data_IF_863188929703
#
_entry.id   IF_863188929703
#
_cell.length_a   1.000
_cell.length_b   1.000
_cell.length_c   1.000
_cell.angle_alpha   90.00
_cell.angle_beta   90.00
_cell.angle_gamma   90.00
#
_symmetry.space_group_name_H-M   'P 1'
#
loop_
_entity.id
_entity.type
_entity.pdbx_description
1 polymer ?
#
# COMPACT_ATOMS: atom_id res chain seq x y z
N UNK A 1 -16.72 -8.66 50.45
CA UNK A 1 -16.90 -7.54 50.51
C UNK A 1 -16.79 -6.60 49.03
N UNK A 2 -15.47 -6.65 48.82
CA UNK A 2 -15.29 -6.20 47.31
C UNK A 2 -16.13 -6.58 46.13
N UNK A 3 -16.12 -7.78 45.95
CA UNK A 3 -16.98 -8.88 44.79
C UNK A 3 -17.98 -8.99 45.14
N UNK A 4 -18.66 -7.94 46.10
CA UNK A 4 -20.40 -7.99 46.56
C UNK A 4 -21.10 -8.17 45.00
N UNK A 5 -22.13 -8.26 44.78
CA UNK A 5 -22.94 -7.91 43.35
C UNK A 5 -24.30 -6.72 44.24
N UNK A 6 -24.64 -6.38 45.39
CA UNK A 6 -25.20 -6.03 45.99
C UNK A 6 -24.46 -4.07 46.13
N UNK A 7 -23.14 -4.12 46.08
CA UNK A 7 -22.30 -2.61 46.03
C UNK A 7 -22.14 -2.26 44.53
N UNK A 8 -22.83 -0.96 44.13
CA UNK A 8 -22.70 0.14 43.11
C UNK A 8 -21.62 0.54 43.01
N UNK A 9 -21.02 0.68 41.54
CA UNK A 9 -19.79 1.06 41.29
C UNK A 9 -19.52 2.09 42.08
N UNK A 10 -20.41 3.55 42.19
CA UNK A 10 -20.59 4.20 42.86
C UNK A 10 -20.14 4.33 44.66
N UNK A 11 -20.61 3.26 45.60
CA UNK A 11 -20.08 2.98 46.37
C UNK A 11 -18.46 2.47 46.85
N UNK A 12 -18.34 1.67 45.71
CA UNK A 12 -16.89 0.85 45.57
C UNK A 12 -15.92 2.12 45.85
N UNK A 13 -16.20 3.25 44.53
CA UNK A 13 -15.66 4.10 44.62
C UNK A 13 -15.11 5.18 45.71
N UNK A 14 -16.23 5.23 46.45
CA UNK A 14 -16.07 6.17 47.21
C UNK A 14 -15.33 5.47 48.49
N UNK A 15 -15.46 4.15 48.73
CA UNK A 15 -14.76 3.07 49.92
C UNK A 15 -13.18 3.60 49.33
N UNK A 16 -12.89 3.22 47.91
CA UNK A 16 -11.65 3.26 47.42
C UNK A 16 -10.84 4.89 48.06
N UNK A 17 -11.84 5.64 47.80
CA UNK A 17 -11.17 6.94 48.01
C UNK A 17 -11.23 7.08 49.41
N UNK A 18 -11.38 6.74 50.56
CA UNK A 18 -11.25 6.81 52.07
C UNK A 18 -9.36 6.08 52.24
N UNK A 19 -9.10 4.87 51.31
CA UNK A 19 -8.43 3.88 51.32
C UNK A 19 -7.08 4.69 50.94
N UNK A 20 -6.94 5.34 49.75
CA UNK A 20 -5.96 5.88 48.71
C UNK A 20 -5.46 7.22 49.15
N UNK A 21 -4.70 7.83 49.74
CA UNK A 21 -3.95 9.18 49.45
C UNK A 21 -3.81 9.84 48.29
N UNK A 22 -2.89 9.21 47.58
CA UNK A 22 -2.78 9.27 46.50
C UNK A 22 -1.94 8.68 45.02
N UNK A 23 -2.23 8.91 44.16
CA UNK A 23 -1.85 7.49 42.88
C UNK A 23 -1.21 8.76 41.80
N UNK A 24 0.42 8.34 42.08
CA UNK A 24 1.28 8.78 41.35
C UNK A 24 1.73 7.90 39.91
N UNK A 25 1.53 8.65 38.81
CA UNK A 25 1.64 7.84 37.46
C UNK A 25 3.02 8.45 36.56
N UNK A 26 3.61 7.32 36.43
CA UNK A 26 5.42 7.47 35.83
C UNK A 26 4.97 7.05 34.20
N UNK A 27 4.92 7.70 33.30
CA UNK A 27 4.88 7.43 31.94
C UNK A 27 6.00 7.33 31.34
N UNK A 28 6.61 5.84 30.84
CA UNK A 28 7.26 5.25 30.23
C UNK A 28 6.79 4.42 28.87
N UNK A 29 7.66 3.53 28.21
CA UNK A 29 6.75 2.65 27.54
C UNK A 29 5.78 2.05 27.87
N UNK A 30 5.70 1.71 29.64
CA UNK A 30 4.95 1.29 30.06
C UNK A 30 4.28 2.42 31.13
N UNK A 31 3.25 2.60 31.40
CA UNK A 31 2.51 3.50 32.45
C UNK A 31 3.40 2.53 34.04
N UNK A 32 3.55 3.06 34.81
CA UNK A 32 4.39 2.77 36.20
C UNK A 32 2.93 3.28 36.99
N UNK A 33 2.11 2.39 38.02
CA UNK A 33 1.04 3.53 38.43
C UNK A 33 1.41 3.28 40.30
N UNK A 34 1.67 3.85 40.96
CA UNK A 34 2.31 3.73 42.28
C UNK A 34 0.89 4.32 43.20
N UNK A 35 0.12 3.07 43.75
CA UNK A 35 -0.64 3.82 44.74
C UNK A 35 -0.34 4.04 46.21
N UNK A 36 -0.68 5.26 46.70
CA UNK A 36 0.03 5.44 47.78
C UNK A 36 -1.50 5.39 48.92
N UNK A 37 -1.38 4.51 50.16
CA UNK A 37 -2.24 4.41 51.01
C UNK A 37 -2.50 5.28 51.80
N UNK A 38 -3.61 5.77 52.26
CA UNK A 38 -3.27 6.27 53.82
C UNK A 38 -2.93 6.02 55.18
N UNK A 39 -2.70 4.10 54.91
CA UNK A 39 -1.84 3.91 56.09
C UNK A 39 -0.46 3.53 55.85
N UNK A 40 -0.07 4.47 54.98
CA UNK A 40 1.80 4.77 54.77
C UNK A 40 2.18 3.14 53.92
N UNK A 41 1.35 2.11 53.67
CA UNK A 41 1.65 0.91 52.43
C UNK A 41 1.82 1.76 51.13
N UNK A 42 2.73 1.70 50.47
CA UNK A 42 2.65 2.17 48.65
C UNK A 42 2.72 0.86 47.72
N UNK A 43 1.72 0.38 47.06
CA UNK A 43 1.83 -1.03 46.22
C UNK A 43 1.88 -0.16 44.28
N UNK A 44 2.88 -1.04 43.76
CA UNK A 44 3.27 -0.68 42.72
C UNK A 44 2.81 -1.59 41.56
N UNK A 45 2.15 -1.15 40.43
CA UNK A 45 1.71 -1.79 39.60
C UNK A 45 2.00 -0.84 37.69
N UNK A 46 1.94 -2.03 36.99
CA UNK A 46 2.38 -1.73 35.92
C UNK A 46 1.19 -2.15 35.11
N UNK A 47 1.21 -0.76 33.43
CA UNK A 47 0.13 -0.93 33.01
C UNK A 47 0.69 -0.55 31.57
N UNK A 48 0.31 -1.85 30.33
CA UNK A 48 0.62 -1.45 29.04
C UNK A 48 0.19 0.10 28.67
N UNK A 49 1.25 1.17 28.65
CA UNK A 49 1.00 2.19 27.55
C UNK A 49 0.09 2.35 26.40
N UNK A 50 -1.07 3.41 26.33
CA UNK A 50 -2.19 2.82 24.98
C UNK A 50 -1.04 3.03 23.70
N UNK A 51 -0.94 2.62 22.99
CA UNK A 51 -0.56 2.65 21.68
C UNK A 51 -0.55 4.07 21.05
N UNK A 52 0.63 4.58 20.75
CA UNK A 52 0.27 6.07 20.30
C UNK A 52 -0.17 5.96 19.03
N UNK A 53 -1.22 7.38 18.57
CA UNK A 53 -1.76 7.09 17.14
C UNK A 53 -0.45 7.07 15.83
N UNK A 54 0.36 7.54 16.22
CA UNK A 54 1.91 7.04 15.28
C UNK A 54 1.23 5.62 14.92
N UNK A 55 2.01 4.89 16.24
CA UNK A 55 2.08 3.88 16.37
C UNK A 55 0.57 2.51 16.06
N UNK A 56 -0.10 3.22 16.11
CA UNK A 56 -1.78 2.70 15.54
C UNK A 56 -1.68 2.90 13.98
N UNK A 57 -1.72 3.77 13.45
CA UNK A 57 -1.51 4.27 11.92
C UNK A 57 -0.65 2.98 11.04
N UNK A 58 0.85 2.84 11.79
CA UNK A 58 1.21 1.81 11.60
C UNK A 58 0.65 0.51 10.37
N UNK A 59 0.20 0.81 9.45
CA UNK A 59 -0.38 -0.43 8.69
C UNK A 59 0.43 -1.92 8.94
N UNK A 60 -0.19 -3.23 9.04
CA UNK A 60 0.54 -4.54 9.17
C UNK A 60 1.50 -5.02 8.40
N UNK A 61 2.47 -5.51 8.66
CA UNK A 61 3.37 -5.57 7.39
C UNK A 61 2.83 -6.64 6.07
N UNK A 62 1.81 -7.42 6.41
CA UNK A 62 1.20 -8.20 6.14
C UNK A 62 0.31 -7.40 4.39
N UNK A 63 -0.22 -6.49 5.32
CA UNK A 63 -1.26 -5.76 3.88
C UNK A 63 -0.20 -4.65 3.67
N UNK A 64 0.78 -4.29 3.55
CA UNK A 64 1.91 -3.42 2.80
C UNK A 64 2.65 -4.75 2.00
N UNK A 65 2.90 -5.80 2.33
CA UNK A 65 3.18 -6.97 1.54
C UNK A 65 2.16 -7.01 0.05
N UNK A 66 1.27 -7.45 0.30
CA UNK A 66 -0.01 -7.63 -0.05
C UNK A 66 -0.31 -6.32 -1.35
N UNK A 67 -0.15 -5.03 -0.93
CA UNK A 67 -0.12 -3.93 -1.49
C UNK A 67 0.92 -3.89 -2.57
N UNK A 68 2.16 -4.23 -2.07
CA UNK A 68 3.54 -4.35 -3.15
C UNK A 68 3.37 -5.52 -4.57
N UNK A 69 2.64 -6.23 -3.76
CA UNK A 69 2.67 -7.41 -4.71
C UNK A 69 0.83 -6.68 -5.88
N UNK A 70 -0.02 -6.18 -5.18
CA UNK A 70 -1.14 -5.83 -6.40
C UNK A 70 -0.63 -4.62 -7.23
N UNK A 71 0.04 -3.83 -6.52
CA UNK A 71 0.53 -2.76 -7.13
C UNK A 71 1.85 -3.11 -8.43
N UNK A 72 1.83 -4.37 -8.33
CA UNK A 72 2.51 -4.97 -9.77
C UNK A 72 1.62 -4.50 -11.25
N UNK A 73 0.47 -4.76 -11.07
CA UNK A 73 -0.68 -5.13 -12.13
C UNK A 73 -1.38 -4.15 -11.84
N UNK A 74 -2.69 -3.68 -10.31
CA UNK A 74 -2.91 -2.92 -10.15
C UNK A 74 -2.83 -1.46 -10.18
N UNK A 75 -3.79 -0.60 -10.46
CA UNK A 75 -4.17 1.00 -9.90
C UNK A 75 -4.47 0.81 -8.59
N UNK A 76 -4.10 1.82 -7.60
CA UNK A 76 -4.58 2.28 -6.51
C UNK A 76 -5.76 1.73 -6.11
N UNK A 77 -6.60 2.02 -7.37
CA UNK A 77 -8.23 1.95 -7.29
C UNK A 77 -8.18 0.59 -7.20
N UNK A 78 -7.90 0.07 -7.89
CA UNK A 78 -8.07 -1.96 -8.10
C UNK A 78 -7.58 -2.49 -7.16
N UNK A 79 -6.41 -1.99 -6.77
CA UNK A 79 -5.54 -2.69 -5.37
C UNK A 79 -6.88 -2.49 -3.95
N UNK A 80 -7.28 -1.30 -4.07
CA UNK A 80 -7.89 -1.12 -2.44
C UNK A 80 -8.74 -2.20 -2.75
N UNK A 81 -9.88 -2.05 -4.36
CA UNK A 81 -11.23 -2.99 -4.37
C UNK A 81 -10.60 -4.19 -3.66
N UNK A 82 -9.62 -4.93 -4.53
CA UNK A 82 -9.09 -6.36 -4.09
C UNK A 82 -8.40 -6.52 -2.69
N UNK A 83 -7.59 -5.91 -1.72
CA UNK A 83 -7.18 -5.59 -0.49
C UNK A 83 -8.91 -6.05 0.32
N UNK A 84 -10.25 -5.09 -0.03
CA UNK A 84 -11.25 -4.90 0.75
C UNK A 84 -11.76 -6.72 0.29
N UNK A 85 -11.49 -7.23 -0.76
CA UNK A 85 -12.45 -8.31 -0.89
C UNK A 85 -11.61 -9.56 -0.65
N UNK A 86 -10.29 -9.66 -0.22
CA UNK A 86 -9.58 -10.05 0.68
C UNK A 86 -9.69 -10.36 2.26
N UNK A 87 -10.43 -9.32 2.65
CA UNK A 87 -11.25 -8.98 3.86
C UNK A 87 -10.31 -7.99 3.90
N UNK A 88 -9.19 -7.71 3.80
CA UNK A 88 -8.51 -6.49 5.24
C UNK A 88 -9.42 -5.56 5.16
N UNK A 89 -8.83 -5.06 6.64
CA UNK A 89 -9.45 -3.81 6.51
C UNK A 89 -8.84 -2.64 7.16
N UNK A 90 -8.98 -1.43 7.53
CA UNK A 90 -7.94 -0.54 8.04
C UNK A 90 -7.74 -0.36 9.56
N UNK A 91 -6.89 -0.18 10.46
CA UNK A 91 -7.26 0.00 11.98
C UNK A 91 -8.43 0.80 12.57
N UNK A 92 -9.13 1.67 12.01
CA UNK A 92 -10.43 1.63 12.07
C UNK A 92 -11.68 0.61 11.72
N UNK A 93 -11.29 -0.60 11.25
CA UNK A 93 -12.30 -1.60 11.01
C UNK A 93 -12.87 -1.13 9.53
N UNK A 94 -12.68 -0.18 8.59
CA UNK A 94 -13.28 0.17 7.78
C UNK A 94 -12.49 0.25 6.37
N UNK A 95 -13.31 -0.44 5.07
CA UNK A 95 -12.64 -0.62 3.73
C UNK A 95 -11.08 0.22 3.52
N UNK A 96 -11.11 0.07 3.09
CA UNK A 96 -9.42 0.81 2.22
C UNK A 96 -10.51 1.47 0.61
N UNK A 97 -9.81 2.56 0.90
CA UNK A 97 -9.92 3.53 -0.36
C UNK A 97 -9.30 3.80 -1.12
N UNK A 98 -9.27 4.53 -2.31
CA UNK A 98 -7.69 4.80 -3.26
C UNK A 98 -7.12 5.54 -2.67
N UNK A 99 -7.51 6.70 -1.94
CA UNK A 99 -6.52 7.54 -1.27
C UNK A 99 -5.88 6.96 -0.17
N UNK A 100 -6.59 5.74 0.51
CA UNK A 100 -5.79 5.57 1.81
C UNK A 100 -4.66 4.62 1.39
N UNK A 101 -5.09 3.69 0.38
CA UNK A 101 -4.33 3.12 -0.62
C UNK A 101 -2.84 4.11 -1.18
N UNK A 102 -3.18 5.04 -1.55
CA UNK A 102 -2.04 5.99 -2.24
C UNK A 102 -1.47 6.54 -1.11
N UNK A 103 -1.81 6.97 -0.09
CA UNK A 103 -0.94 7.10 1.31
C UNK A 103 -0.11 5.96 1.43
N UNK A 104 -0.85 5.30 1.66
CA UNK A 104 -0.01 3.41 2.44
C UNK A 104 1.35 3.64 1.20
N UNK A 105 1.02 3.65 -0.12
CA UNK A 105 2.10 3.99 -0.99
C UNK A 105 3.20 4.71 -0.68
N UNK A 106 2.58 6.07 -0.70
CA UNK A 106 3.63 7.52 -0.63
C UNK A 106 4.70 6.97 0.83
N UNK A 107 3.76 6.62 1.65
CA UNK A 107 4.31 6.66 3.16
C UNK A 107 5.61 5.26 3.51
N UNK A 108 5.11 4.18 2.78
CA UNK A 108 6.02 3.09 2.68
C UNK A 108 6.88 2.85 1.41
N UNK A 109 6.65 4.32 0.61
CA UNK A 109 7.79 4.09 -0.89
C UNK A 109 7.72 2.97 -1.89
N UNK A 110 5.75 2.95 -1.87
CA UNK A 110 5.81 1.20 -2.84
C UNK A 110 6.01 2.26 -4.23
N UNK A 111 6.69 1.02 -4.87
CA UNK A 111 6.78 1.40 -6.20
C UNK A 111 5.33 1.16 -7.15
N UNK A 112 4.93 1.79 -8.25
CA UNK A 112 4.11 1.96 -8.93
C UNK A 112 4.29 0.93 -9.87
N UNK A 113 3.23 0.24 -10.39
CA UNK A 113 3.27 -0.82 -11.92
C UNK A 113 4.16 0.13 -12.93
N UNK A 114 3.74 1.31 -13.13
CA UNK A 114 5.03 2.41 -14.27
C UNK A 114 6.10 2.40 -13.91
N UNK A 115 6.50 2.85 -12.46
CA UNK A 115 8.20 2.75 -11.89
C UNK A 115 8.73 1.49 -12.16
N UNK A 116 8.08 -0.07 -12.01
CA UNK A 116 8.42 -0.97 -11.61
C UNK A 116 8.34 -1.66 -13.54
N UNK A 117 8.02 -0.86 -14.33
CA UNK A 117 7.51 -1.54 -15.76
C UNK A 117 9.25 -0.80 -16.37
N UNK A 118 9.62 0.26 -15.98
CA UNK A 118 10.44 1.60 -16.19
C UNK A 118 11.67 0.59 -16.06
N UNK A 119 11.79 0.46 -14.42
CA UNK A 119 12.98 -0.29 -13.82
C UNK A 119 13.40 -1.66 -14.88
N UNK A 120 12.22 -2.09 -15.31
CA UNK A 120 12.43 -3.21 -16.91
C UNK A 120 12.52 -3.40 -17.99
N UNK A 121 12.82 -1.39 -18.15
CA UNK A 121 13.53 -1.39 -19.39
C UNK A 121 12.03 -1.39 -20.37
N UNK A 122 10.80 -1.08 -20.00
CA UNK A 122 9.53 -0.96 -20.71
C UNK A 122 9.60 0.61 -21.41
N UNK A 123 9.16 0.81 -22.42
CA UNK A 123 9.64 2.30 -23.32
C UNK A 123 8.11 2.59 -23.20
N UNK A 124 7.89 4.03 -23.52
CA UNK A 124 6.56 4.71 -24.18
C UNK A 124 6.62 4.50 -25.62
N UNK A 125 5.83 4.78 -25.57
CA UNK A 125 5.53 4.72 -27.32
C UNK A 125 6.12 5.82 -28.33
N UNK A 126 6.19 7.10 -27.62
CA UNK A 126 7.15 7.66 -28.28
C UNK A 126 8.97 7.33 -28.39
N UNK A 127 9.45 6.96 -27.23
CA UNK A 127 10.52 6.23 -26.99
C UNK A 127 10.77 5.33 -28.12
N UNK A 128 9.92 4.38 -27.98
CA UNK A 128 10.02 3.16 -28.75
C UNK A 128 10.16 3.82 -30.05
N UNK A 129 8.98 4.33 -30.63
CA UNK A 129 8.70 4.92 -32.29
C UNK A 129 10.50 6.19 -32.64
N UNK A 130 10.68 6.94 -31.26
CA UNK A 130 12.36 7.44 -32.28
C UNK A 130 13.09 6.22 -32.21
N UNK A 131 13.68 5.11 -31.16
CA UNK A 131 14.10 4.27 -32.26
C UNK A 131 13.87 3.56 -33.11
N UNK A 132 12.82 3.21 -33.36
CA UNK A 132 12.59 2.49 -34.60
C UNK A 132 12.03 3.29 -35.79
N UNK A 133 12.34 4.74 -35.97
CA UNK A 133 12.25 6.01 -36.90
C UNK A 133 10.77 5.24 -37.56
N UNK A 134 9.49 5.29 -36.33
CA UNK A 134 8.21 5.06 -36.88
C UNK A 134 7.69 6.32 -36.33
N UNK A 135 6.27 6.49 -36.61
CA UNK A 135 4.97 7.41 -36.04
C UNK A 135 4.71 6.68 -34.58
N UNK A 136 4.48 6.98 -33.34
CA UNK A 136 3.59 6.74 -32.02
C UNK A 136 2.67 5.82 -32.79
N UNK A 137 1.61 6.20 -33.56
CA UNK A 137 0.70 5.76 -34.37
C UNK A 137 0.92 4.41 -34.58
N UNK A 138 1.99 4.23 -35.30
CA UNK A 138 2.23 2.74 -36.36
C UNK A 138 3.10 1.97 -34.68
N UNK A 139 3.12 2.43 -33.82
CA UNK A 139 3.87 1.69 -31.94
C UNK A 139 2.46 1.16 -31.91
N UNK A 140 1.49 2.06 -31.84
CA UNK A 140 -0.16 1.84 -31.12
C UNK A 140 -0.64 0.89 -31.75
N UNK A 141 -0.33 0.59 -33.65
CA UNK A 141 -1.00 -0.40 -34.30
C UNK A 141 -0.89 -1.79 -33.74
N UNK A 142 0.98 -1.99 -34.30
CA UNK A 142 1.57 -3.00 -33.93
C UNK A 142 1.37 -3.36 -32.65
N UNK A 143 1.30 -2.62 -31.41
CA UNK A 143 0.34 -3.17 -30.17
C UNK A 143 -0.45 -3.52 -30.07
N UNK A 144 -1.77 -3.10 -30.78
CA UNK A 144 -2.80 -3.98 -31.08
C UNK A 144 -3.26 -5.01 -31.78
N UNK A 145 -2.25 -5.09 -32.75
CA UNK A 145 -2.11 -6.23 -33.89
C UNK A 145 -1.24 -7.53 -33.34
N UNK A 146 -1.04 -7.12 -31.82
CA UNK A 146 -0.32 -7.97 -31.28
C UNK A 146 0.83 -8.57 -31.33
N UNK A 147 2.01 -7.60 -32.54
CA UNK A 147 3.51 -7.82 -33.11
C UNK A 147 4.68 -7.07 -32.00
N UNK A 148 3.75 -6.13 -31.11
CA UNK A 148 4.64 -5.46 -30.02
C UNK A 148 3.93 -6.15 -28.54
N UNK A 149 4.58 -6.63 -27.35
CA UNK A 149 4.11 -6.73 -26.46
C UNK A 149 4.04 -5.26 -25.54
N UNK A 150 2.65 -5.82 -25.30
CA UNK A 150 2.59 -4.04 -24.16
C UNK A 150 1.40 -4.25 -23.17
N UNK A 151 2.52 -3.15 -21.85
CA UNK A 151 1.29 -3.61 -20.35
C UNK A 151 0.94 -2.32 -19.97
N UNK A 152 0.15 -2.92 -19.58
CA UNK A 152 -0.91 -1.38 -19.33
C UNK A 152 -0.97 -1.12 -17.91
N UNK A 153 -0.58 0.09 -17.99
CA UNK A 153 -1.08 0.91 -16.15
C UNK A 153 -1.61 1.59 -16.27
N UNK A 154 -2.65 1.85 -15.16
CA UNK A 154 -3.40 2.83 -15.28
C UNK A 154 -4.59 2.12 -15.76
N UNK A 155 -5.49 3.29 -16.81
CA UNK A 155 -6.43 2.56 -17.59
C UNK A 155 -6.58 2.28 -18.37
N UNK A 156 -5.93 3.32 -19.58
CA UNK A 156 -5.35 3.47 -20.65
C UNK A 156 -3.98 3.71 -21.98
N UNK A 157 -3.39 3.79 -20.76
CA UNK A 157 -1.83 3.66 -21.00
C UNK A 157 -0.91 2.77 -20.94
N UNK A 158 0.04 2.28 -21.68
CA UNK A 158 0.46 1.42 -22.05
C UNK A 158 2.20 1.77 -22.29
N UNK A 159 2.77 0.60 -21.49
CA UNK A 159 4.61 0.59 -22.26
C UNK A 159 4.82 -0.52 -22.62
N UNK A 160 5.81 -0.47 -24.08
CA UNK A 160 6.04 -1.52 -24.99
C UNK A 160 7.27 -2.20 -24.28
N UNK A 161 7.63 -3.10 -24.49
CA UNK A 161 9.02 -4.10 -24.84
C UNK A 161 10.12 -2.82 -25.82
N UNK A 162 11.00 -3.07 -25.44
CA UNK A 162 12.20 -2.58 -26.52
C UNK A 162 12.59 -3.87 -27.45
N UNK A 163 12.76 -3.53 -28.43
CA UNK A 163 12.98 -4.06 -30.04
C UNK A 163 13.89 -3.47 -30.32
N UNK A 164 15.25 -4.41 -30.35
CA UNK A 164 16.62 -3.77 -30.61
C UNK A 164 16.84 -3.58 -31.92
N UNK A 165 16.29 -4.21 -32.87
CA UNK A 165 16.12 -4.28 -34.04
C UNK A 165 15.29 -4.97 -35.01
N UNK A 166 14.68 -3.84 -35.97
CA UNK A 166 12.85 -4.38 -36.67
C UNK A 166 13.15 -3.75 -38.07
N UNK A 167 13.59 -4.98 -39.14
CA UNK A 167 13.90 -4.25 -40.53
C UNK A 167 11.97 -4.02 -40.62
N UNK A 168 11.86 -2.50 -40.63
CA UNK A 168 10.61 -2.14 -40.59
C UNK A 168 10.16 -2.07 -42.81
N UNK A 169 9.12 -2.70 -42.88
CA UNK A 169 8.73 -3.09 -44.44
C UNK A 169 7.62 -1.90 -44.63
N UNK A 170 8.14 -0.79 -45.65
CA UNK A 170 6.70 0.05 -45.72
C UNK A 170 6.00 -0.67 -46.44
N UNK A 171 4.12 -0.04 -45.90
CA UNK A 171 3.34 -0.85 -46.00
C UNK A 171 2.81 -0.25 -47.81
N UNK A 172 2.82 -0.94 -48.42
CA UNK A 172 2.24 -0.42 -49.96
C UNK A 172 1.20 -0.17 -49.56
N UNK A 173 1.01 0.96 -49.63
CA UNK A 173 -0.53 1.79 -50.11
C UNK A 173 -1.02 2.84 -48.60
N UNK A 174 -1.61 3.95 -49.35
CA UNK A 174 -1.66 4.95 -48.01
C UNK A 174 -2.52 4.41 -46.90
N UNK A 175 -2.58 3.77 -46.44
CA UNK A 175 -3.52 2.74 -45.39
C UNK A 175 -3.34 1.70 -44.92
N UNK A 176 -1.71 0.87 -45.61
CA UNK A 176 -1.65 -0.33 -45.10
C UNK A 176 -0.22 0.33 -43.63
N UNK A 177 -0.86 -0.60 -42.91
CA UNK A 177 0.33 -0.62 -41.71
C UNK A 177 1.59 -0.91 -42.04
N UNK A 178 2.73 -0.62 -41.69
CA UNK A 178 4.49 -0.68 -42.09
C UNK A 178 3.89 -2.19 -40.97
N UNK A 179 4.73 -3.15 -41.73
CA UNK A 179 5.24 -4.96 -41.34
C UNK A 179 5.94 -5.26 -40.69
N UNK A 180 6.43 -5.81 -39.47
CA UNK A 180 8.17 -5.97 -38.82
C UNK A 180 8.19 -7.43 -38.85
N UNK A 181 9.52 -7.70 -39.20
CA UNK A 181 9.61 -8.78 -38.35
C UNK A 181 11.14 -9.07 -37.50
N UNK A 182 10.87 -9.15 -36.30
CA UNK A 182 11.70 -9.30 -35.77
C UNK A 182 13.22 -10.09 -35.99
N UNK A 183 14.13 -9.32 -35.83
CA UNK A 183 15.50 -10.08 -36.43
C UNK A 183 15.79 -10.79 -35.10
N UNK A 184 16.92 -12.65 -35.75
CA UNK A 184 16.42 -13.40 -35.04
C UNK A 184 17.39 -13.07 -33.33
N UNK A 185 16.97 -13.33 -32.36
CA UNK A 185 17.91 -12.50 -31.11
C UNK A 185 18.98 -13.52 -31.00
N UNK A 186 20.13 -13.53 -31.65
CA UNK A 186 21.51 -14.17 -31.34
C UNK A 186 21.52 -14.21 -29.86
N UNK A 187 21.99 -15.14 -29.26
CA UNK A 187 21.78 -15.75 -27.85
C UNK A 187 23.11 -15.30 -27.14
#
# INVERSE_FOLDING_TARGET
>A
MWNDAHIDARERKRMLGLLIEDVTLLKGEEIAVHVRFRGGQTTSLTVQAPKTLPKMRKFRPEVIQQLDQLLETCTCQEAAERLNALGYRNWEGQPFSREKVHGIRVNYRLKTSLERLRGRGWLFAKELARRLEVSSTTIHQWGRAGLLARKYYGNRRCLYEPVKSVKVRSGKGERSVPSFTRAPQSR
#
